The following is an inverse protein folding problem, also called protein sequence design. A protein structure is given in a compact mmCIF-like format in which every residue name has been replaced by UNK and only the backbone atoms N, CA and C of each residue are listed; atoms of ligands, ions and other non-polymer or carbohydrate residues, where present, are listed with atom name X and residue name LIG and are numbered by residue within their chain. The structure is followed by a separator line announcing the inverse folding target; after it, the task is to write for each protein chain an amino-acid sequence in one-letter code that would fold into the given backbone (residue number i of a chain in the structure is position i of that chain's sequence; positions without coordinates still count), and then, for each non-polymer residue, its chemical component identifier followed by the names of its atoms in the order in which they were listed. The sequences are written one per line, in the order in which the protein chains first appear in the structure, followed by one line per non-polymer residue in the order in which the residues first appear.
data_IF_419465971045
#
_entry.id   IF_419465971045
#
_cell.length_a   1.000
_cell.length_b   1.000
_cell.length_c   1.000
_cell.angle_alpha   90.00
_cell.angle_beta   90.00
_cell.angle_gamma   90.00
#
_symmetry.space_group_name_H-M   'P 1'
#
loop_
_entity.id
_entity.type
_entity.pdbx_description
1 polymer ?
#
# COMPACT_ATOMS: atom_id res chain seq x y z
N UNK A 1 4.04 -0.62 25.38
CA UNK A 1 2.55 0.74 24.20
C UNK A 1 3.51 0.99 23.44
N UNK A 2 4.86 1.03 23.52
CA UNK A 2 5.60 1.59 21.77
C UNK A 2 4.86 1.06 20.52
N UNK A 3 5.36 -0.79 20.97
CA UNK A 3 4.84 -1.46 19.94
C UNK A 3 3.52 -1.66 19.32
N UNK A 4 2.99 -1.40 19.85
CA UNK A 4 0.75 -1.15 19.55
C UNK A 4 0.46 0.00 18.87
N UNK A 5 1.69 1.09 19.56
CA UNK A 5 1.61 2.22 18.67
C UNK A 5 2.05 2.02 17.46
N UNK A 6 3.50 1.25 17.28
CA UNK A 6 3.97 1.35 16.49
C UNK A 6 3.33 0.28 14.96
N UNK A 7 2.75 -0.22 15.63
CA UNK A 7 1.75 -1.50 14.43
C UNK A 7 0.31 -0.85 14.26
N UNK A 8 -0.25 -0.21 15.00
CA UNK A 8 -1.61 0.85 14.59
C UNK A 8 -1.12 1.99 14.15
N UNK A 9 0.04 2.61 13.85
CA UNK A 9 0.40 3.45 12.86
C UNK A 9 0.78 3.08 11.54
N UNK A 10 1.80 1.93 11.42
CA UNK A 10 2.07 1.24 10.73
C UNK A 10 1.03 1.08 9.50
N UNK A 11 -0.35 0.17 10.41
CA UNK A 11 -1.49 -0.33 9.35
C UNK A 11 -1.91 1.32 8.68
N UNK A 12 -2.10 1.89 9.48
CA UNK A 12 -3.41 3.11 9.31
C UNK A 12 -2.62 4.19 7.83
N UNK A 13 -1.09 3.98 8.29
CA UNK A 13 -0.29 4.79 7.03
C UNK A 13 -0.21 4.12 6.13
N UNK A 14 0.59 2.79 6.30
CA UNK A 14 0.33 2.06 4.39
C UNK A 14 -1.22 1.58 4.41
N UNK A 15 -2.15 1.58 5.12
CA UNK A 15 -3.54 1.48 4.67
C UNK A 15 -4.06 2.82 3.55
N UNK A 16 -3.27 3.97 3.91
CA UNK A 16 -3.84 5.61 3.22
C UNK A 16 -3.08 5.18 1.92
N UNK A 17 -2.06 5.16 2.04
CA UNK A 17 -0.93 5.01 0.76
C UNK A 17 -1.66 4.13 0.14
N UNK A 18 -1.32 2.93 0.66
CA UNK A 18 -2.80 1.97 -0.34
C UNK A 18 -3.88 2.31 -1.07
N UNK A 19 -5.29 3.06 -0.79
CA UNK A 19 -5.93 3.31 -0.49
C UNK A 19 -6.10 4.52 -1.96
N UNK A 20 -5.07 5.60 -1.45
CA UNK A 20 -4.86 6.81 -2.35
C UNK A 20 -4.25 6.35 -3.43
N UNK A 21 -2.97 5.07 -3.86
CA UNK A 21 -2.70 4.93 -4.66
C UNK A 21 -3.07 4.21 -5.53
N UNK A 22 -3.86 3.61 -4.90
CA UNK A 22 -5.26 2.35 -5.74
C UNK A 22 -6.13 3.29 -6.40
N UNK A 23 -6.62 4.16 -5.64
CA UNK A 23 -7.63 4.86 -6.19
C UNK A 23 -7.09 5.92 -7.79
N UNK A 24 -5.88 6.57 -7.66
CA UNK A 24 -4.97 6.75 -8.61
C UNK A 24 -4.56 5.92 -9.62
N UNK A 25 -5.07 4.69 -9.37
CA UNK A 25 -4.24 4.43 -10.50
C UNK A 25 -5.17 2.92 -11.39
N UNK A 26 -6.14 2.67 -11.22
CA UNK A 26 -7.42 2.58 -11.47
C UNK A 26 -8.19 3.09 -13.18
N UNK A 27 -7.73 2.25 -13.91
CA UNK A 27 -8.31 2.60 -15.21
C UNK A 27 -9.88 1.96 -15.36
N UNK A 28 -10.80 2.42 -15.06
CA UNK A 28 -12.10 1.95 -15.16
C UNK A 28 -12.53 2.20 -16.92
N UNK A 29 -13.04 0.95 -17.03
CA UNK A 29 -13.80 0.57 -18.13
C UNK A 29 -14.96 1.09 -18.34
N UNK A 30 -15.01 1.39 -19.59
CA UNK A 30 -16.47 2.36 -20.25
C UNK A 30 -18.03 1.04 -19.71
N UNK A 31 -19.12 1.65 -19.82
CA UNK A 31 -20.02 0.86 -19.31
C UNK A 31 -20.43 0.89 -18.07
N UNK A 32 -19.44 1.34 -16.93
CA UNK A 32 -20.08 2.04 -15.61
C UNK A 32 -20.70 3.34 -15.74
N UNK A 33 -21.81 3.71 -14.72
CA UNK A 33 -22.25 5.11 -14.74
C UNK A 33 -21.03 5.64 -13.71
N UNK A 34 -21.53 6.82 -13.78
CA UNK A 34 -20.53 7.51 -13.05
C UNK A 34 -20.39 7.83 -11.24
N UNK A 35 -21.60 7.18 -10.52
CA UNK A 35 -21.66 6.71 -9.39
C UNK A 35 -20.89 5.35 -9.20
N UNK A 36 -21.34 4.20 -9.78
CA UNK A 36 -20.09 3.07 -9.87
C UNK A 36 -19.00 2.92 -10.54
N UNK A 37 -18.64 3.75 -11.42
CA UNK A 37 -17.14 4.13 -11.16
C UNK A 37 -16.41 4.85 -10.25
N UNK A 38 -17.29 5.81 -9.56
CA UNK A 38 -16.59 7.05 -8.42
C UNK A 38 -16.52 5.59 -6.90
N UNK A 39 -17.63 4.80 -6.94
CA UNK A 39 -17.66 3.72 -5.80
C UNK A 39 -16.56 2.54 -6.32
N UNK A 40 -16.26 2.03 -7.02
CA UNK A 40 -15.47 1.23 -7.78
C UNK A 40 -13.95 1.57 -7.59
N UNK A 41 -14.15 3.11 -7.95
CA UNK A 41 -12.34 3.74 -7.63
C UNK A 41 -11.93 3.77 -6.01
N UNK A 42 -12.81 4.00 -5.00
CA UNK A 42 -12.98 4.19 -3.94
C UNK A 42 -12.01 2.80 -3.16
N UNK A 43 -12.39 1.54 -3.70
CA UNK A 43 -11.47 0.61 -3.08
C UNK A 43 -11.49 -0.64 -3.93
N UNK A 44 -10.57 -1.98 -3.93
CA UNK A 44 -10.78 -3.09 -4.66
C UNK A 44 -11.90 -3.20 -4.19
N UNK A 45 -12.22 -3.39 -2.52
CA UNK A 45 -13.00 -4.33 -2.14
C UNK A 45 -14.77 -4.07 -2.41
N UNK A 46 -14.93 -2.51 -2.98
CA UNK A 46 -15.95 -2.08 -3.61
C UNK A 46 -15.72 -2.41 -5.45
N UNK A 47 -14.82 -2.28 -5.76
CA UNK A 47 -14.61 -2.88 -7.36
C UNK A 47 -15.18 -4.35 -7.26
N UNK A 48 -14.62 -5.02 -6.45
CA UNK A 48 -15.32 -6.67 -6.47
C UNK A 48 -16.67 -6.95 -6.13
N UNK A 49 -17.14 -5.64 -5.00
CA UNK A 49 -18.46 -5.94 -4.33
C UNK A 49 -19.59 -5.82 -5.97
N UNK A 50 -19.09 -4.74 -6.45
CA UNK A 50 -19.69 -3.65 -7.85
C UNK A 50 -19.86 -5.12 -8.89
N UNK A 51 -18.54 -5.96 -9.47
CA UNK A 51 -18.39 -6.36 -10.04
C UNK A 51 -19.46 -7.76 -10.34
N UNK A 52 -19.84 -8.14 -8.93
CA UNK A 52 -20.87 -9.20 -8.82
C UNK A 52 -22.18 -9.14 -9.31
N UNK A 53 -22.90 -7.77 -8.84
CA UNK A 53 -23.82 -7.09 -9.89
C UNK A 53 -23.54 -6.65 -11.77
N UNK A 54 -22.67 -6.64 -12.41
CA UNK A 54 -22.43 -6.58 -13.56
C UNK A 54 -22.48 -7.00 -14.61
N UNK A 55 -23.16 -6.69 -15.66
CA UNK A 55 -22.80 -7.94 -16.80
C UNK A 55 -21.55 -8.65 -17.04
N UNK A 56 -20.93 -9.62 -16.89
CA UNK A 56 -19.63 -10.49 -17.05
C UNK A 56 -18.93 -9.70 -18.10
N UNK A 57 -19.09 -9.50 -18.99
CA UNK A 57 -18.15 -8.22 -20.01
C UNK A 57 -17.21 -7.31 -18.94
N UNK A 58 -18.28 -6.33 -18.58
CA UNK A 58 -17.78 -5.51 -17.71
C UNK A 58 -17.13 -5.91 -16.02
N UNK A 59 -18.06 -7.01 -15.68
CA UNK A 59 -17.45 -7.32 -14.46
C UNK A 59 -15.73 -7.91 -15.02
N UNK A 60 -15.56 -8.24 -15.49
CA UNK A 60 -14.11 -8.83 -15.94
C UNK A 60 -13.27 -7.69 -16.05
N UNK A 61 -13.37 -6.61 -17.16
CA UNK A 61 -12.76 -5.40 -17.90
C UNK A 61 -12.39 -4.92 -15.62
N UNK A 62 -13.55 -4.63 -15.11
CA UNK A 62 -13.42 -3.91 -14.10
C UNK A 62 -12.33 -5.05 -13.39
N UNK A 63 -12.46 -6.05 -12.80
CA UNK A 63 -11.48 -6.54 -12.48
C UNK A 63 -10.28 -7.30 -12.46
N UNK A 64 -10.21 -7.08 -13.99
CA UNK A 64 -9.12 -6.72 -14.59
C UNK A 64 -8.11 -5.58 -14.10
N UNK A 65 -8.89 -4.56 -14.25
CA UNK A 65 -8.35 -3.01 -13.81
C UNK A 65 -7.94 -2.92 -12.15
N UNK A 66 -9.10 -3.42 -11.45
CA UNK A 66 -8.99 -3.08 -10.12
C UNK A 66 -7.48 -3.86 -9.70
N UNK A 67 -7.29 -5.29 -9.95
CA UNK A 67 -6.31 -6.02 -10.02
C UNK A 67 -5.11 -5.47 -10.01
N UNK A 68 -5.05 -4.82 -11.72
CA UNK A 68 -3.77 -3.98 -12.22
C UNK A 68 -3.23 -2.99 -11.10
N UNK A 69 -4.57 -2.32 -10.89
CA UNK A 69 -4.28 -0.77 -9.76
C UNK A 69 -3.80 -1.40 -8.36
N UNK A 70 -4.62 -2.63 -7.69
CA UNK A 70 -3.97 -2.90 -6.45
C UNK A 70 -2.94 -3.25 -6.45
N UNK A 71 -2.18 -3.81 -7.68
CA UNK A 71 -0.59 -4.48 -7.69
C UNK A 71 0.14 -3.29 -7.46
N UNK A 72 -0.21 -2.26 -8.73
CA UNK A 72 0.62 -0.78 -8.50
C UNK A 72 0.77 -0.67 -7.14
N UNK A 73 -0.67 -0.23 -6.50
CA UNK A 73 -0.71 0.21 -5.10
C UNK A 73 0.14 -0.52 -4.38
N UNK A 74 0.23 -1.33 -3.92
CA UNK A 74 0.89 -2.48 -3.27
C UNK A 74 2.32 -2.41 -3.73
N UNK A 75 2.96 -2.52 -4.76
CA UNK A 75 4.40 -2.31 -4.50
C UNK A 75 4.90 -0.84 -4.21
N UNK A 76 3.83 0.12 -3.62
CA UNK A 76 4.36 1.48 -3.63
C UNK A 76 4.56 0.94 -2.06
N UNK A 77 3.59 0.26 -1.25
CA UNK A 77 3.58 0.45 -0.13
C UNK A 77 4.50 -0.54 0.25
N UNK A 78 5.07 -1.30 -0.60
CA UNK A 78 6.04 -2.23 -0.44
C UNK A 78 7.49 -1.49 -0.55
N UNK A 79 7.71 -0.92 -1.54
CA UNK A 79 8.93 0.50 -1.73
C UNK A 79 9.17 1.16 -0.42
N UNK A 80 7.89 1.85 -0.17
CA UNK A 80 8.16 2.51 1.16
C UNK A 80 8.84 2.21 2.62
N UNK A 81 7.78 0.67 2.80
CA UNK A 81 8.13 -0.28 4.21
C UNK A 81 9.57 -0.50 3.39
N UNK A 82 10.18 -0.69 1.99
CA UNK A 82 11.89 -0.96 2.13
C UNK A 82 12.48 0.25 2.40
N UNK A 83 12.40 1.70 2.37
CA UNK A 83 12.81 2.51 2.28
C UNK A 83 12.88 3.02 3.91
N UNK A 84 11.67 2.48 4.89
CA UNK A 84 11.64 2.53 6.19
C UNK A 84 12.85 1.66 6.51
N UNK A 85 12.82 0.76 6.22
CA UNK A 85 13.43 -0.14 7.09
C UNK A 85 15.48 -0.01 6.46
N UNK A 86 15.78 0.28 5.58
CA UNK A 86 17.06 0.36 4.81
C UNK A 86 17.50 2.15 5.91
N UNK A 87 16.41 2.78 5.93
CA UNK A 87 16.91 4.11 6.89
C UNK A 87 17.12 3.35 8.52
N UNK A 88 16.42 2.83 9.14
CA UNK A 88 16.85 2.16 10.02
C UNK A 88 17.78 1.33 10.26
N UNK A 89 17.95 0.61 9.37
CA UNK A 89 19.37 -0.11 9.65
C UNK A 89 20.44 1.06 9.26
N UNK A 90 20.55 1.74 8.32
CA UNK A 90 21.22 2.53 8.33
C UNK A 90 21.75 3.30 9.75
N UNK A 91 20.19 4.06 10.31
CA UNK A 91 20.64 4.30 11.91
C UNK A 91 21.50 3.64 12.67
N UNK A 92 20.90 2.07 12.39
CA UNK A 92 21.79 1.53 13.47
C UNK A 92 23.30 1.10 13.00
N UNK A 93 23.42 0.68 11.96
CA UNK A 93 24.70 0.84 11.28
C UNK A 93 25.54 2.26 12.13
N UNK A 94 25.03 3.37 11.99
CA UNK A 94 25.95 4.41 12.86
C UNK A 94 25.70 4.50 13.96
N UNK A 95 25.32 4.51 14.47
CA UNK A 95 24.76 3.89 16.29
C UNK A 95 25.71 3.06 16.95
N UNK A 96 26.04 1.72 16.13
CA UNK A 96 27.02 0.91 16.58
C UNK A 96 28.51 1.26 16.38
N UNK A 97 28.58 1.71 15.04
CA UNK A 97 29.73 2.79 14.35
C UNK A 97 30.33 3.38 15.18
N UNK A 98 29.40 4.24 16.28
CA UNK A 98 29.67 4.85 17.36
C UNK A 98 29.96 4.89 18.31
N UNK A 99 29.86 3.74 18.94
CA UNK A 99 30.27 3.09 19.96
C UNK A 99 31.76 2.32 19.79
N UNK A 100 32.89 3.21 20.22
CA UNK A 100 34.29 3.23 20.12
C UNK A 100 34.65 1.99 21.01
N UNK A 101 35.42 0.78 20.31
CA UNK A 101 36.14 -0.38 20.95
C UNK A 101 36.29 -0.23 22.24
N UNK A 102 35.93 -1.04 23.50
CA UNK A 102 36.61 -0.98 24.71
C UNK A 102 38.34 -0.63 24.54
N UNK A 103 38.85 -0.04 25.57
CA UNK A 103 40.35 0.40 25.11
C UNK A 103 40.88 -1.25 25.98
N UNK A 104 41.43 -2.04 25.32
CA UNK A 104 42.32 -3.06 26.68
C UNK A 104 43.16 -2.47 27.20
N UNK A 105 42.63 -2.43 28.79
CA UNK A 105 43.92 -1.80 29.61
C UNK A 105 44.76 -3.19 30.09
N UNK A 106 46.03 -2.27 29.32
CA UNK A 106 47.66 -3.14 29.70
C UNK A 106 47.67 -3.63 31.22
#
# INVERSE_FOLDING_TARGET
MAYELGAGLGIALFGLILTRSYSASIALPSGLSGTMAQQAASSIGEAVSLSQALPAGVAQALMAAAKTAFIQAHSLVLATAGVLLLLLAAGIWRSLATVAKPQSAL
#
